data_IF_374100043088
#
_entry.id   IF_374100043088
#
_cell.length_a   1.000
_cell.length_b   1.000
_cell.length_c   1.000
_cell.angle_alpha   90.00
_cell.angle_beta   90.00
_cell.angle_gamma   90.00
#
_symmetry.space_group_name_H-M   'P 1'
#
loop_
_entity.id
_entity.type
_entity.pdbx_description
1 polymer ?
#
# COMPACT_ATOMS: atom_id res chain seq x y z
N UNK A 1 -3.31 -34.33 -11.99
CA UNK A 1 -3.36 -35.24 -12.33
C UNK A 1 -4.86 -35.92 -12.87
N UNK A 2 -5.70 -36.32 -14.16
CA UNK A 2 -6.66 -37.22 -13.95
C UNK A 2 -6.53 -38.26 -13.97
N UNK A 3 -7.50 -38.88 -13.07
CA UNK A 3 -7.25 -40.37 -12.52
C UNK A 3 -8.99 -40.95 -12.90
N UNK A 4 -8.98 -42.41 -12.93
CA UNK A 4 -10.51 -43.02 -12.66
C UNK A 4 -11.41 -42.94 -11.30
N UNK A 5 -10.25 -41.99 -10.54
CA UNK A 5 -11.06 -41.48 -9.11
C UNK A 5 -11.52 -39.85 -9.41
N UNK A 6 -11.07 -39.46 -10.41
CA UNK A 6 -11.34 -37.62 -10.56
C UNK A 6 -9.78 -36.97 -10.94
N UNK A 7 -9.93 -36.00 -11.03
CA UNK A 7 -8.56 -35.03 -10.81
C UNK A 7 -8.19 -34.40 -9.73
N UNK A 8 -6.97 -35.32 -9.45
CA UNK A 8 -6.49 -35.06 -7.86
C UNK A 8 -5.00 -34.54 -8.04
N UNK A 9 -4.27 -33.95 -6.99
CA UNK A 9 -2.88 -33.57 -7.05
C UNK A 9 -1.75 -34.83 -6.89
N UNK A 10 -0.53 -35.02 -7.67
CA UNK A 10 0.04 -35.73 -7.63
C UNK A 10 0.78 -36.81 -6.56
N UNK A 11 0.46 -35.66 -5.21
CA UNK A 11 0.94 -36.37 -4.32
C UNK A 11 -0.19 -37.85 -3.72
N UNK A 12 -1.24 -36.93 -4.12
CA UNK A 12 -3.03 -37.69 -3.08
C UNK A 12 -2.99 -39.22 -4.43
N UNK A 13 -2.80 -38.51 -5.69
CA UNK A 13 -2.28 -40.04 -6.87
C UNK A 13 -1.44 -40.93 -6.18
N UNK A 14 -0.40 -40.35 -5.70
CA UNK A 14 0.66 -41.67 -4.77
C UNK A 14 -0.02 -42.13 -3.64
N UNK A 15 -0.44 -41.43 -2.77
CA UNK A 15 -1.14 -41.83 -1.55
C UNK A 15 -1.73 -42.87 -1.70
N UNK A 16 -2.91 -42.84 -2.63
CA UNK A 16 -4.15 -43.89 -3.73
C UNK A 16 -3.08 -44.90 -4.63
N UNK A 17 -2.26 -44.70 -4.81
CA UNK A 17 -1.95 -45.88 -5.54
C UNK A 17 -2.63 -45.71 -6.87
N UNK A 18 -3.32 -45.09 -7.56
CA UNK A 18 -3.78 -44.44 -8.66
C UNK A 18 -2.90 -43.80 -9.77
N UNK A 19 -2.99 -44.23 -10.97
CA UNK A 19 -2.33 -43.58 -11.70
C UNK A 19 -2.95 -42.89 -12.89
N UNK A 20 -2.74 -41.97 -13.96
CA UNK A 20 -3.57 -41.23 -14.67
C UNK A 20 -3.03 -40.23 -15.10
N UNK A 21 -3.39 -39.59 -16.50
CA UNK A 21 -2.72 -38.60 -17.50
C UNK A 21 -2.88 -37.72 -16.78
N UNK A 22 -1.49 -36.65 -16.85
CA UNK A 22 -0.58 -35.32 -16.74
C UNK A 22 -1.89 -34.55 -17.46
N UNK A 23 -2.81 -34.02 -16.65
CA UNK A 23 -3.36 -32.72 -17.47
C UNK A 23 -1.98 -31.23 -17.50
N UNK A 24 -1.42 -30.85 -16.16
CA UNK A 24 -1.11 -29.82 -16.63
C UNK A 24 0.54 -29.91 -15.34
N UNK A 25 1.39 -29.52 -15.24
CA UNK A 25 2.39 -29.40 -14.19
C UNK A 25 2.31 -27.76 -13.80
N UNK A 26 1.99 -27.72 -12.35
CA UNK A 26 2.30 -25.97 -11.87
C UNK A 26 3.74 -26.26 -10.97
N UNK A 27 4.29 -25.14 -11.72
CA UNK A 27 5.76 -24.99 -11.00
C UNK A 27 5.60 -24.25 -10.08
N UNK A 28 5.57 -24.31 -8.53
CA UNK A 28 6.08 -23.50 -7.95
C UNK A 28 6.82 -23.05 -7.44
N UNK A 29 7.38 -21.81 -8.12
CA UNK A 29 8.71 -21.02 -7.51
C UNK A 29 8.41 -20.17 -6.38
N UNK A 30 8.97 -20.90 -5.55
CA UNK A 30 8.49 -20.24 -4.06
C UNK A 30 9.59 -19.29 -3.33
N UNK A 31 10.63 -18.60 -4.66
CA UNK A 31 11.35 -17.43 -4.39
C UNK A 31 11.13 -16.58 -5.02
N UNK A 32 10.65 -15.54 -3.80
CA UNK A 32 10.70 -13.93 -4.28
C UNK A 32 11.47 -13.37 -4.84
N UNK A 33 11.16 -12.98 -6.06
CA UNK A 33 11.74 -12.44 -7.30
C UNK A 33 11.86 -11.24 -6.61
N UNK A 34 11.27 -10.14 -6.08
CA UNK A 34 11.36 -9.15 -5.60
C UNK A 34 12.21 -8.80 -4.07
N UNK A 35 12.35 -9.62 -3.18
CA UNK A 35 12.82 -9.87 -1.98
C UNK A 35 14.10 -9.78 -2.54
N UNK A 36 14.88 -10.45 -3.67
CA UNK A 36 16.42 -10.74 -3.98
C UNK A 36 16.83 -9.21 -4.60
N UNK A 37 15.92 -8.52 -5.10
CA UNK A 37 16.59 -6.70 -5.41
C UNK A 37 16.80 -6.02 -4.71
N UNK A 38 17.77 -5.65 -4.48
CA UNK A 38 18.41 -4.55 -3.54
C UNK A 38 17.71 -2.94 -3.66
N UNK A 39 17.50 -2.27 -2.43
CA UNK A 39 16.99 -1.29 -2.43
C UNK A 39 18.22 -0.16 -2.57
N UNK A 40 18.10 0.61 -3.42
CA UNK A 40 19.14 2.15 -3.63
C UNK A 40 18.51 2.76 -2.55
N UNK A 41 19.81 3.03 -1.91
CA UNK A 41 19.40 4.58 -1.02
C UNK A 41 19.73 5.75 -1.65
N UNK A 42 19.05 6.65 -1.82
CA UNK A 42 19.67 8.05 -2.41
C UNK A 42 20.31 8.20 -1.60
N UNK A 43 21.61 9.28 -1.54
CA UNK A 43 22.50 10.35 -0.86
C UNK A 43 21.89 11.09 -0.48
N UNK A 44 20.85 11.54 -0.30
CA UNK A 44 20.37 12.35 0.94
C UNK A 44 19.48 11.57 2.39
N UNK A 45 19.51 10.00 2.31
CA UNK A 45 19.60 9.30 3.00
C UNK A 45 20.31 8.79 4.06
N UNK A 46 19.91 8.89 5.06
CA UNK A 46 20.86 8.20 5.88
C UNK A 46 20.40 6.65 6.88
N UNK A 47 20.64 5.85 6.55
CA UNK A 47 19.94 4.33 6.98
C UNK A 47 21.26 3.60 8.17
N UNK A 48 20.16 3.48 9.24
CA UNK A 48 21.25 2.68 10.32
C UNK A 48 20.47 1.49 10.68
N UNK A 49 21.07 0.63 10.79
CA UNK A 49 20.63 -1.15 11.57
C UNK A 49 20.84 -0.79 12.70
N UNK A 50 20.17 -0.90 13.87
CA UNK A 50 20.33 -1.56 15.08
C UNK A 50 19.32 -2.46 15.94
N UNK A 51 19.87 -3.29 16.34
CA UNK A 51 19.19 -4.14 17.19
C UNK A 51 17.81 -4.62 16.48
N UNK A 52 17.57 -4.93 15.40
CA UNK A 52 16.36 -4.99 14.65
C UNK A 52 15.08 -4.25 14.51
N UNK A 53 15.86 -2.62 14.97
CA UNK A 53 14.82 -1.55 14.36
C UNK A 53 15.87 -1.60 12.47
N UNK A 54 15.55 -0.27 11.87
CA UNK A 54 16.25 0.11 10.79
C UNK A 54 15.36 1.27 11.09
N UNK A 55 16.50 2.74 11.21
CA UNK A 55 16.09 4.12 11.87
C UNK A 55 16.74 4.51 10.06
N UNK A 56 15.74 4.96 9.54
CA UNK A 56 15.69 5.59 8.35
C UNK A 56 15.42 7.37 8.61
N UNK A 57 16.80 8.36 8.00
CA UNK A 57 16.42 9.59 8.26
C UNK A 57 16.96 10.22 6.79
N UNK A 58 16.19 11.05 5.97
CA UNK A 58 16.10 11.67 5.26
C UNK A 58 15.84 13.56 5.25
N UNK A 59 15.45 14.07 4.07
CA UNK A 59 15.10 15.42 4.20
C UNK A 59 13.72 15.39 4.54
N UNK A 60 12.62 14.27 4.16
CA UNK A 60 11.36 14.85 4.53
C UNK A 60 10.87 14.31 5.99
N UNK A 61 11.85 13.97 6.75
CA UNK A 61 12.49 13.39 8.25
C UNK A 61 12.58 11.93 8.71
N UNK A 62 12.31 11.57 9.49
CA UNK A 62 13.00 10.17 9.70
C UNK A 62 11.40 9.24 9.90
N UNK A 63 12.12 7.78 9.82
CA UNK A 63 10.92 6.19 10.33
C UNK A 63 11.74 5.78 10.77
N UNK A 64 11.29 4.95 11.87
CA UNK A 64 11.44 4.10 12.24
C UNK A 64 10.83 2.55 11.78
N UNK A 65 11.67 1.73 11.80
CA UNK A 65 10.59 -0.18 10.89
C UNK A 65 11.25 -1.06 12.17
N UNK A 66 10.70 -1.94 12.59
CA UNK A 66 11.12 -3.29 13.09
C UNK A 66 10.83 -4.05 12.35
N UNK A 67 12.17 -4.49 11.95
CA UNK A 67 12.80 -5.74 11.49
C UNK A 67 12.54 -6.82 12.17
N UNK A 68 11.82 -8.42 11.94
CA UNK A 68 12.28 -9.48 12.56
C UNK A 68 13.71 -10.02 12.09
N UNK A 69 14.64 -9.85 13.61
CA UNK A 69 16.34 -10.33 13.85
C UNK A 69 16.24 -11.75 13.23
N UNK A 70 15.09 -12.50 13.32
CA UNK A 70 15.04 -14.06 13.70
C UNK A 70 15.08 -14.95 12.28
N UNK A 71 14.29 -13.44 11.75
CA UNK A 71 14.15 -13.86 10.13
C UNK A 71 15.07 -13.22 8.80
N UNK A 72 15.03 -12.01 9.05
CA UNK A 72 15.53 -11.44 8.54
C UNK A 72 17.05 -10.93 9.04
N UNK A 73 18.44 -10.54 7.58
CA UNK A 73 19.28 -9.89 8.39
C UNK A 73 19.22 -8.71 7.19
N UNK A 74 19.67 -7.44 7.27
CA UNK A 74 19.54 -6.16 6.57
C UNK A 74 21.21 -5.74 6.59
N UNK A 75 21.62 -5.88 5.47
CA UNK A 75 22.86 -5.31 5.18
C UNK A 75 23.43 -4.72 4.46
N UNK A 76 24.00 -3.51 4.24
CA UNK A 76 24.61 -1.78 3.61
C UNK A 76 25.20 -2.28 2.55
N UNK A 77 25.35 -2.42 1.42
CA UNK A 77 26.44 -2.83 0.49
C UNK A 77 26.89 -0.95 0.25
N UNK A 78 28.27 -1.71 0.01
CA UNK A 78 29.43 0.01 -0.54
C UNK A 78 28.91 0.89 -1.55
N UNK A 79 27.70 -0.02 -2.56
CA UNK A 79 27.15 0.71 -3.50
C UNK A 79 26.02 1.40 -2.97
N UNK A 80 25.64 2.14 -1.52
CA UNK A 80 24.67 2.81 -0.79
C UNK A 80 23.31 1.91 -1.27
N UNK A 81 23.09 0.22 -1.34
CA UNK A 81 22.22 -0.41 -1.60
C UNK A 81 22.44 -1.59 -0.29
N UNK A 82 20.64 -0.73 0.03
CA UNK A 82 20.15 -2.12 1.26
C UNK A 82 20.23 -3.35 0.95
N UNK A 83 20.60 -4.15 1.31
CA UNK A 83 20.19 -5.76 0.69
C UNK A 83 19.45 -6.57 1.98
N UNK A 84 18.14 -7.47 2.22
CA UNK A 84 17.73 -8.27 2.72
C UNK A 84 17.61 -9.46 2.35
N UNK A 85 18.76 -9.95 3.52
CA UNK A 85 19.04 -11.36 3.69
C UNK A 85 17.83 -12.38 4.67
N UNK A 86 17.68 -13.71 4.01
CA UNK A 86 16.69 -14.36 4.86
C UNK A 86 18.02 -15.32 5.93
N UNK A 87 17.77 -15.49 7.11
CA UNK A 87 18.43 -16.13 8.28
C UNK A 87 18.24 -17.56 7.85
N UNK A 88 16.56 -17.87 8.01
CA UNK A 88 15.80 -18.79 7.74
C UNK A 88 14.97 -18.82 6.41
N UNK A 89 15.45 -20.49 5.74
CA UNK A 89 14.74 -20.59 4.40
C UNK A 89 13.12 -21.27 4.93
N UNK A 90 12.72 -20.83 5.58
CA UNK A 90 11.10 -21.32 6.02
C UNK A 90 10.36 -20.68 4.76
N UNK A 91 9.15 -21.31 4.68
CA UNK A 91 7.40 -21.22 3.50
C UNK A 91 7.59 -19.90 3.78
N UNK A 92 7.46 -19.70 5.18
CA UNK A 92 6.54 -18.56 5.89
C UNK A 92 7.63 -17.17 5.71
N UNK A 93 8.59 -17.49 6.09
CA UNK A 93 9.81 -16.13 5.87
C UNK A 93 9.85 -15.75 4.28
N UNK A 94 10.23 -17.06 3.15
CA UNK A 94 9.69 -16.75 1.65
C UNK A 94 8.91 -16.03 1.11
N UNK A 95 7.27 -16.18 2.08
CA UNK A 95 5.91 -15.09 1.39
C UNK A 95 6.99 -13.61 1.93
N UNK A 96 7.00 -13.43 3.21
CA UNK A 96 7.12 -12.41 4.16
C UNK A 96 8.60 -11.57 3.81
N UNK A 97 9.22 -11.87 2.92
CA UNK A 97 10.43 -11.22 2.42
C UNK A 97 10.37 -10.40 1.44
N UNK A 98 9.25 -10.52 0.43
CA UNK A 98 9.37 -9.70 -0.59
C UNK A 98 8.29 -8.53 -0.08
N UNK A 99 7.85 -8.87 1.39
CA UNK A 99 6.36 -7.91 1.88
C UNK A 99 7.50 -6.98 2.85
N UNK A 100 8.42 -7.40 3.22
CA UNK A 100 9.09 -7.12 4.31
C UNK A 100 10.10 -5.72 3.02
N UNK A 101 10.72 -6.18 2.13
CA UNK A 101 11.81 -5.61 1.00
C UNK A 101 10.67 -4.30 0.42
N UNK A 102 9.41 -4.75 0.36
CA UNK A 102 8.41 -3.39 -0.19
C UNK A 102 8.38 -2.42 0.87
N UNK A 103 7.93 -2.84 2.26
CA UNK A 103 8.12 -1.84 3.21
C UNK A 103 9.11 -1.05 3.58
N UNK A 104 10.10 -1.11 3.59
CA UNK A 104 11.50 -0.67 3.91
C UNK A 104 11.55 -0.36 2.43
N UNK A 105 11.61 -0.61 0.99
CA UNK A 105 11.15 0.53 0.01
C UNK A 105 10.40 1.71 0.05
N UNK A 106 9.31 1.59 0.54
CA UNK A 106 8.43 2.42 0.76
C UNK A 106 8.95 3.37 1.62
N UNK A 107 9.24 3.27 2.83
CA UNK A 107 9.99 4.18 3.65
C UNK A 107 11.11 4.85 3.17
N UNK A 108 12.00 4.06 2.74
CA UNK A 108 12.98 4.78 1.67
C UNK A 108 12.56 5.85 0.94
N UNK A 109 11.60 5.68 0.38
CA UNK A 109 10.64 6.95 -0.61
C UNK A 109 10.00 7.73 -0.05
N UNK A 110 9.43 7.38 1.25
CA UNK A 110 8.73 8.26 1.98
C UNK A 110 9.62 9.32 3.22
N UNK A 111 11.05 8.85 3.11
CA UNK A 111 11.81 9.57 3.91
C UNK A 111 12.48 11.00 3.05
N UNK A 112 12.73 10.43 1.52
CA UNK A 112 13.37 11.11 0.62
C UNK A 112 12.02 12.10 -0.17
N UNK A 113 10.91 11.43 -0.99
CA UNK A 113 10.51 12.26 -1.58
C UNK A 113 9.27 12.80 -1.37
N UNK A 114 8.49 11.42 -0.05
CA UNK A 114 7.23 11.74 0.56
C UNK A 114 5.92 11.22 -0.41
N UNK A 115 5.05 11.28 0.02
CA UNK A 115 3.89 10.24 -0.66
C UNK A 115 2.90 11.02 -0.56
N UNK A 116 1.98 11.40 -1.84
CA UNK A 116 1.28 12.56 -2.16
C UNK A 116 -0.43 12.02 -2.64
N UNK A 117 -1.77 11.88 -1.99
CA UNK A 117 -2.56 11.49 -2.83
C UNK A 117 -3.33 12.61 -2.87
N UNK A 118 -4.19 12.94 -3.65
CA UNK A 118 -4.98 14.26 -4.56
C UNK A 118 -6.31 13.57 -4.55
N UNK A 119 -7.33 13.96 -3.68
CA UNK A 119 -8.44 13.64 -4.02
C UNK A 119 -9.76 14.85 -5.05
N UNK A 120 -10.42 14.65 -5.27
CA UNK A 120 -11.40 15.48 -5.90
C UNK A 120 -12.46 15.72 -5.70
N UNK A 121 -13.53 16.72 -4.93
CA UNK A 121 -15.16 16.88 -4.64
C UNK A 121 -15.62 17.16 -5.87
N UNK A 122 -16.81 16.35 -6.13
CA UNK A 122 -17.47 16.40 -7.28
C UNK A 122 -18.80 16.86 -6.38
N UNK A 123 -18.83 17.84 -6.95
CA UNK A 123 -20.94 18.15 -6.45
C UNK A 123 -20.94 19.73 -6.29
N UNK A 124 -22.24 20.00 -6.90
CA UNK A 124 -22.96 21.40 -6.92
C UNK A 124 -22.89 21.89 -5.39
N UNK A 125 -22.57 22.78 -5.17
CA UNK A 125 -22.59 23.11 -3.23
C UNK A 125 -21.44 22.36 -2.45
N UNK A 126 -20.70 21.25 -2.79
CA UNK A 126 -20.07 20.46 -2.25
C UNK A 126 -18.27 21.46 -1.67
N UNK A 127 -17.86 21.36 -0.85
CA UNK A 127 -16.49 22.28 -0.27
C UNK A 127 -15.69 21.43 1.07
N UNK A 128 -14.50 21.98 0.70
CA UNK A 128 -13.56 21.66 1.64
C UNK A 128 -12.97 22.82 2.64
N UNK A 129 -12.79 22.76 3.62
CA UNK A 129 -11.72 23.72 4.49
C UNK A 129 -11.16 23.07 5.62
N UNK A 130 -9.98 23.82 5.78
CA UNK A 130 -8.99 23.25 6.68
C UNK A 130 -9.17 24.69 7.76
N UNK A 131 -9.58 24.03 9.03
CA UNK A 131 -9.60 24.63 10.48
C UNK A 131 -8.22 24.49 11.35
N UNK A 132 -7.33 24.96 11.10
CA UNK A 132 -6.01 24.29 12.26
C UNK A 132 -5.91 22.57 11.63
N UNK A 133 -6.03 21.61 12.24
CA UNK A 133 -6.19 20.47 12.45
C UNK A 133 -7.23 19.41 12.15
N UNK A 134 -8.57 20.06 11.70
CA UNK A 134 -9.45 19.76 11.01
C UNK A 134 -10.01 20.16 10.10
N UNK A 135 -10.01 18.87 8.88
CA UNK A 135 -10.80 19.17 7.66
C UNK A 135 -12.18 19.63 7.66
N UNK A 136 -12.92 20.27 7.86
CA UNK A 136 -14.27 20.37 7.51
C UNK A 136 -14.99 20.30 6.54
N UNK A 137 -15.56 19.71 5.93
CA UNK A 137 -16.53 19.06 4.57
C UNK A 137 -17.94 19.20 4.60
N UNK A 138 -18.32 19.84 3.94
CA UNK A 138 -19.92 20.48 2.93
C UNK A 138 -20.25 19.13 1.95
N UNK A 139 -20.64 18.32 2.32
CA UNK A 139 -20.97 17.20 1.16
C UNK A 139 -22.32 17.02 1.28
N UNK A 140 -23.77 18.20 1.02
CA UNK A 140 -24.78 17.99 1.09
C UNK A 140 -25.50 17.33 2.23
N UNK A 141 -24.83 17.33 3.17
CA UNK A 141 -25.55 16.70 4.26
C UNK A 141 -26.18 17.94 5.58
N UNK A 142 -27.04 17.42 6.20
CA UNK A 142 -27.59 18.82 7.12
C UNK A 142 -26.51 19.34 8.24
N UNK A 143 -25.83 18.78 8.22
CA UNK A 143 -24.30 19.52 8.78
C UNK A 143 -22.96 19.33 8.52
N UNK A 144 -21.93 19.84 8.88
CA UNK A 144 -20.72 19.75 8.02
C UNK A 144 -19.77 18.41 8.58
N UNK A 145 -19.24 17.80 8.00
CA UNK A 145 -18.33 16.63 8.34
C UNK A 145 -17.23 17.14 9.04
N UNK A 146 -17.20 16.67 10.00
CA UNK A 146 -15.40 17.36 10.29
C UNK A 146 -14.22 15.81 10.67
N UNK A 147 -13.40 15.98 10.09
CA UNK A 147 -12.44 15.06 9.80
C UNK A 147 -10.89 15.93 10.75
N UNK A 148 -10.61 14.87 11.70
CA UNK A 148 -9.79 14.90 12.26
C UNK A 148 -8.07 14.53 11.77
N UNK A 149 -7.12 15.13 11.93
CA UNK A 149 -5.98 15.10 10.57
C UNK A 149 -5.19 14.38 11.88
N UNK A 150 -4.40 13.21 11.49
CA UNK A 150 -3.29 12.68 11.79
C UNK A 150 -1.83 13.76 11.88
N UNK A 151 -1.45 13.22 13.15
CA UNK A 151 0.14 14.79 13.02
C UNK A 151 0.97 14.53 12.37
N UNK A 152 1.03 12.90 11.81
CA UNK A 152 2.27 12.93 10.65
C UNK A 152 1.93 13.03 9.55
N UNK A 153 0.06 13.73 9.43
CA UNK A 153 -0.17 13.79 7.43
C UNK A 153 -0.41 15.46 8.00
N UNK A 154 0.60 15.50 6.53
CA UNK A 154 -0.12 17.47 5.63
C UNK A 154 -1.31 17.32 4.84
N UNK A 155 -2.33 18.06 5.03
CA UNK A 155 -3.65 18.55 4.36
C UNK A 155 -3.31 19.74 4.36
N UNK A 156 -3.36 19.76 2.58
CA UNK A 156 -3.68 21.06 2.35
C UNK A 156 -4.86 20.75 0.96
N UNK A 157 -5.73 22.13 1.14
CA UNK A 157 -7.03 22.33 0.31
C UNK A 157 -6.66 23.38 -0.95
N UNK A 158 -6.85 23.18 -2.11
CA UNK A 158 -7.05 23.88 -2.91
C UNK A 158 -8.41 24.04 -3.57
N UNK A 159 -8.77 25.52 -3.86
CA UNK A 159 -10.15 25.91 -4.59
C UNK A 159 -11.08 24.84 -3.84
N UNK A 160 -11.06 24.76 -2.90
CA UNK A 160 -12.22 24.09 -1.66
C UNK A 160 -12.68 22.68 -2.37
N UNK A 161 -12.28 22.19 -3.35
CA UNK A 161 -12.60 21.10 -4.15
C UNK A 161 -11.51 20.10 -4.68
N UNK A 162 -10.51 20.59 -4.22
CA UNK A 162 -8.93 19.34 -4.28
C UNK A 162 -8.38 19.44 -3.13
N UNK A 163 -8.15 17.99 -2.68
CA UNK A 163 -7.47 17.69 -1.08
C UNK A 163 -6.68 17.23 -1.56
N UNK A 164 -5.34 17.68 -0.85
CA UNK A 164 -3.82 17.05 -1.01
C UNK A 164 -3.47 16.66 0.46
N UNK A 165 -3.20 15.61 -0.18
CA UNK A 165 -2.80 14.62 1.63
C UNK A 165 -1.26 14.44 1.18
N UNK A 166 -0.01 14.73 2.16
CA UNK A 166 1.30 14.59 2.32
C UNK A 166 1.34 14.04 3.66
N UNK A 167 2.45 13.42 3.45
CA UNK A 167 3.13 12.44 4.31
C UNK A 167 4.00 11.04 3.69
N UNK A 168 4.85 11.00 4.90
CA UNK A 168 6.31 10.12 4.87
C UNK A 168 5.66 8.73 5.06
N UNK A 169 4.67 8.09 5.51
CA UNK A 169 4.08 7.18 5.68
C UNK A 169 3.29 6.56 4.69
N UNK A 170 3.45 5.92 3.37
CA UNK A 170 2.39 5.54 2.36
C UNK A 170 1.37 4.94 2.85
N UNK A 171 1.43 4.12 3.80
CA UNK A 171 0.16 3.26 4.43
C UNK A 171 -0.69 4.46 5.03
N UNK A 172 -0.23 5.47 5.97
CA UNK A 172 -0.95 6.73 6.95
C UNK A 172 -1.74 7.05 5.72
N UNK A 173 -0.72 8.09 4.65
CA UNK A 173 -1.52 8.49 3.39
C UNK A 173 -2.49 7.69 2.67
N UNK A 174 -2.44 6.70 2.58
CA UNK A 174 -3.19 5.57 2.14
C UNK A 174 -4.87 5.61 3.04
N UNK A 175 -4.69 5.22 4.41
CA UNK A 175 -5.61 5.00 5.20
C UNK A 175 -6.64 6.76 5.06
N UNK A 176 -6.08 7.88 5.57
CA UNK A 176 -6.91 8.73 5.57
C UNK A 176 -7.07 9.29 4.41
N UNK A 177 -6.23 8.81 3.23
CA UNK A 177 -7.17 9.23 1.96
C UNK A 177 -9.10 8.41 1.52
N UNK A 178 -8.87 7.27 1.90
CA UNK A 178 -10.06 6.11 1.98
C UNK A 178 -11.40 6.37 3.21
N UNK A 179 -10.16 6.73 4.24
CA UNK A 179 -11.60 7.67 5.19
C UNK A 179 -12.28 8.61 4.68
N UNK A 180 -11.22 9.59 4.24
CA UNK A 180 -11.99 10.77 3.54
C UNK A 180 -12.97 10.36 2.49
N UNK A 181 -12.73 9.39 1.53
CA UNK A 181 -13.22 9.45 0.58
C UNK A 181 -14.49 8.56 1.11
N UNK A 182 -14.46 7.89 2.28
CA UNK A 182 -15.95 6.89 2.37
C UNK A 182 -16.95 7.59 3.29
N UNK A 183 -16.60 9.09 3.68
CA UNK A 183 -17.36 9.77 3.97
C UNK A 183 -18.48 10.48 2.97
N UNK A 184 -17.92 10.37 1.60
CA UNK A 184 -19.30 10.53 0.46
C UNK A 184 -18.50 9.86 -0.83
N UNK A 185 -18.90 8.48 -0.64
CA UNK A 185 -18.51 7.80 -1.42
C UNK A 185 -18.96 8.12 -3.17
N UNK A 186 -18.60 8.08 -4.44
CA UNK A 186 -19.60 8.46 -5.46
C UNK A 186 -20.20 7.90 -6.03
N UNK A 187 -21.40 8.85 -6.40
CA UNK A 187 -22.44 7.97 -6.87
C UNK A 187 -22.52 7.71 -8.33
N UNK A 188 -23.12 6.35 -9.10
CA UNK A 188 -22.90 5.93 -10.01
C UNK A 188 -23.63 6.79 -11.18
N UNK A 189 -24.89 7.76 -10.79
CA UNK A 189 -25.32 8.12 -11.64
C UNK A 189 -25.01 9.72 -12.40
N UNK A 190 -24.89 10.44 -10.86
CA UNK A 190 -24.16 11.95 -11.76
C UNK A 190 -22.87 12.10 -11.24
N UNK A 191 -22.58 11.51 -10.46
CA UNK A 191 -20.68 10.97 -10.55
C UNK A 191 -20.30 11.93 -9.03
N UNK A 192 -21.42 12.71 -7.86
CA UNK A 192 -21.22 13.58 -7.14
C UNK A 192 -20.42 12.66 -5.85
N UNK A 193 -19.53 13.34 -5.15
CA UNK A 193 -18.64 12.54 -4.45
C UNK A 193 -17.32 12.62 -3.92
N UNK A 194 -16.63 12.01 -3.48
CA UNK A 194 -14.96 12.44 -3.68
C UNK A 194 -14.71 11.23 -3.90
N UNK A 195 -13.76 11.22 -5.02
CA UNK A 195 -12.78 9.99 -5.98
C UNK A 195 -11.36 10.91 -5.42
N UNK A 196 -10.71 9.37 -5.93
CA UNK A 196 -8.99 9.92 -6.16
C UNK A 196 -9.10 10.77 -7.25
N UNK A 197 -7.79 11.28 -7.83
CA UNK A 197 -7.64 11.72 -9.09
C UNK A 197 -7.04 10.27 -10.15
N UNK A 198 -8.13 11.03 -11.16
CA UNK A 198 -7.51 10.13 -12.11
C UNK A 198 -8.55 8.69 -12.22
N UNK A 199 -9.39 8.18 -10.76
CA UNK A 199 -9.92 7.49 -10.74
C UNK A 199 -11.48 7.22 -11.91
N UNK A 200 -11.79 6.45 -12.62
CA UNK A 200 -12.33 5.85 -13.37
C UNK A 200 -14.05 5.72 -12.62
N UNK A 201 -14.94 6.52 -12.98
CA UNK A 201 -16.10 6.06 -12.25
C UNK A 201 -17.11 5.53 -13.61
N UNK A 202 -17.52 4.56 -13.31
CA UNK A 202 -18.47 3.39 -14.02
C UNK A 202 -19.74 4.59 -13.53
N UNK A 203 -20.65 5.52 -15.13
CA UNK A 203 -21.83 6.02 -14.81
C UNK A 203 -22.90 5.12 -15.03
N UNK A 204 -23.95 4.83 -14.51
CA UNK A 204 -25.00 4.00 -15.06
C UNK A 204 -25.94 5.47 -16.01
N UNK A 205 -26.91 4.64 -16.60
CA UNK A 205 -28.29 5.65 -16.81
C UNK A 205 -28.97 5.42 -15.99
N UNK A 206 -29.76 6.59 -15.82
CA UNK A 206 -31.43 6.72 -15.15
C UNK A 206 -32.11 5.78 -15.90
N UNK A 207 -33.26 5.13 -15.43
CA UNK A 207 -34.45 5.20 -16.12
C UNK A 207 -34.61 6.01 -17.12
N UNK A 208 -34.99 6.03 -18.36
CA UNK A 208 -35.49 6.78 -19.45
C UNK A 208 -37.22 6.26 -18.65
N UNK A 209 -37.68 7.55 -18.83
CA UNK A 209 -39.16 7.88 -18.54
C UNK A 209 -40.05 7.76 -19.90
#
# INVERSE_FOLDING_TARGET
VSTSKGIMTDNDARVKNVGGEIICRVFWFIMSKLGKKPIQIPKDTKVKVEGGKLILTGPKGSKELSINDKIFTASISDDNSLILKLIKKNETSKVMWGTTRSVINNAVIGVTVGFEKILEINGVGYRASLKGNVLSLQLGFSHNTLYEIPQEIKLTVEKSTIIKINGIDKTLVGKVATEIKMLKPVEPYKGKGIKERGQYVLRKEGKKK
#
